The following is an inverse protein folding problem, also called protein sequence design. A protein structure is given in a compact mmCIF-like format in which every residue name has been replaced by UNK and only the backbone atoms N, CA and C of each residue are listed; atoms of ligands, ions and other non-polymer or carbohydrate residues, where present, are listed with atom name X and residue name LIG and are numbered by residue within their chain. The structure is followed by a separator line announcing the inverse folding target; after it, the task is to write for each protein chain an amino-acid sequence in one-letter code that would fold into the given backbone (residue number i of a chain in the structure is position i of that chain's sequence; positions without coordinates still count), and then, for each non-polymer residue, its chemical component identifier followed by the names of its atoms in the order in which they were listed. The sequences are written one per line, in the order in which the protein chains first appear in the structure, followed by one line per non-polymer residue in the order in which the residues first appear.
data_IF_097119947968
#
_entry.id   IF_097119947968
#
_cell.length_a   1.000
_cell.length_b   1.000
_cell.length_c   1.000
_cell.angle_alpha   90.00
_cell.angle_beta   90.00
_cell.angle_gamma   90.00
#
_symmetry.space_group_name_H-M   'P 1'
#
loop_
_entity.id
_entity.type
_entity.pdbx_description
1 polymer ?
#
# COMPACT_ATOMS: atom_id res chain seq x y z
N UNK A 1 -3.47 -4.54 -22.30
CA UNK A 1 -3.59 -5.29 -21.07
C UNK A 1 -1.82 -5.76 -21.05
N UNK A 2 -1.64 -6.35 -22.14
CA UNK A 2 0.41 -6.64 -21.40
C UNK A 2 0.97 -5.37 -20.90
N UNK A 3 1.20 -3.69 -21.31
CA UNK A 3 1.91 -2.69 -20.96
C UNK A 3 1.16 -2.59 -19.44
N UNK A 4 0.11 -2.92 -19.12
CA UNK A 4 -0.86 -2.41 -17.48
C UNK A 4 0.25 -3.37 -16.81
N UNK A 5 0.12 -4.73 -17.20
CA UNK A 5 0.64 -6.30 -16.72
C UNK A 5 2.11 -5.83 -16.15
N UNK A 6 2.76 -5.04 -17.39
CA UNK A 6 4.28 -4.47 -17.03
C UNK A 6 4.26 -3.59 -15.93
N UNK A 7 3.15 -2.75 -15.96
CA UNK A 7 3.58 -1.54 -14.99
C UNK A 7 3.42 -1.96 -13.41
N UNK A 8 2.37 -2.89 -13.12
CA UNK A 8 1.99 -3.32 -12.35
C UNK A 8 2.67 -3.87 -11.47
N UNK A 9 3.73 -4.93 -12.33
CA UNK A 9 4.65 -5.69 -11.93
C UNK A 9 5.79 -5.09 -11.52
N UNK A 10 6.19 -3.75 -12.10
CA UNK A 10 7.16 -3.08 -11.97
C UNK A 10 7.17 -2.56 -10.13
N UNK A 11 6.00 -1.94 -10.22
CA UNK A 11 5.71 -1.06 -9.01
C UNK A 11 5.66 -2.62 -8.21
N UNK A 12 4.98 -3.23 -7.99
CA UNK A 12 5.42 -4.56 -6.87
C UNK A 12 6.35 -5.22 -6.91
N UNK A 13 7.21 -5.29 -8.07
CA UNK A 13 8.94 -5.53 -7.98
C UNK A 13 9.83 -4.42 -6.98
N UNK A 14 9.00 -3.46 -7.32
CA UNK A 14 10.06 -2.69 -6.25
C UNK A 14 9.65 -2.15 -5.10
N UNK A 15 8.35 -2.58 -4.93
CA UNK A 15 8.26 -2.22 -3.23
C UNK A 15 8.62 -3.48 -2.73
N UNK A 16 8.55 -4.96 -3.26
CA UNK A 16 8.59 -5.88 -2.70
C UNK A 16 10.36 -5.93 -2.64
N UNK A 17 11.30 -5.45 -4.08
CA UNK A 17 12.47 -5.60 -3.47
C UNK A 17 13.03 -4.46 -2.58
N UNK A 18 12.34 -3.28 -2.37
CA UNK A 18 12.74 -2.01 -1.65
C UNK A 18 12.59 -2.78 -0.17
N UNK A 19 11.62 -3.22 0.27
CA UNK A 19 11.23 -4.02 1.50
C UNK A 19 11.97 -5.02 1.69
N UNK A 20 12.49 -5.74 1.08
CA UNK A 20 13.33 -6.59 1.56
C UNK A 20 14.58 -6.21 1.53
N UNK A 21 15.55 -5.22 0.49
CA UNK A 21 16.41 -4.82 1.59
C UNK A 21 16.45 -3.84 2.03
N UNK A 22 15.47 -3.02 2.19
CA UNK A 22 15.38 -2.60 3.76
C UNK A 22 15.08 -3.22 5.13
N UNK A 23 14.88 -4.18 4.97
CA UNK A 23 15.03 -5.21 5.51
C UNK A 23 15.42 -6.18 6.03
N UNK A 24 16.64 -6.61 4.88
CA UNK A 24 17.91 -6.75 5.36
C UNK A 24 18.48 -6.10 5.81
N UNK A 25 18.98 -4.76 5.47
CA UNK A 25 19.93 -3.73 6.37
C UNK A 25 19.28 -3.50 7.46
N UNK A 26 17.86 -3.35 7.90
CA UNK A 26 17.40 -3.13 9.27
C UNK A 26 17.79 -4.50 10.01
N UNK A 27 17.67 -5.91 9.67
CA UNK A 27 17.89 -7.04 10.29
C UNK A 27 19.61 -7.20 10.53
N UNK A 28 20.35 -6.98 9.54
CA UNK A 28 21.84 -6.73 9.81
C UNK A 28 22.29 -5.74 11.15
N UNK A 29 22.01 -4.77 11.15
CA UNK A 29 21.78 -3.83 12.04
C UNK A 29 21.65 -4.37 13.67
N UNK A 30 20.17 -5.16 13.37
CA UNK A 30 19.63 -5.55 14.71
C UNK A 30 20.14 -6.86 14.93
N UNK A 31 21.39 -7.86 14.51
CA UNK A 31 21.62 -8.74 14.63
C UNK A 31 20.92 -9.74 14.12
N UNK A 32 20.09 -9.84 13.84
CA UNK A 32 18.56 -10.99 13.45
C UNK A 32 18.63 -11.88 12.76
N UNK A 33 18.28 -12.86 12.40
CA UNK A 33 18.20 -13.95 11.56
C UNK A 33 17.55 -12.87 10.16
N UNK A 34 18.19 -13.35 9.09
CA UNK A 34 17.50 -12.34 7.67
C UNK A 34 16.44 -13.03 7.16
N UNK A 35 16.16 -14.44 7.24
CA UNK A 35 14.36 -14.72 6.95
C UNK A 35 13.28 -14.37 7.86
N UNK A 36 13.86 -14.26 9.43
CA UNK A 36 13.00 -13.04 9.99
C UNK A 36 12.66 -11.53 9.74
N UNK A 37 13.46 -11.15 9.64
CA UNK A 37 13.75 -9.66 9.45
C UNK A 37 13.16 -9.63 8.26
N UNK A 38 13.09 -10.06 7.16
CA UNK A 38 12.36 -10.06 5.43
C UNK A 38 10.67 -10.59 5.99
N UNK A 39 10.63 -11.52 6.59
CA UNK A 39 8.98 -11.84 7.37
C UNK A 39 8.28 -10.79 7.87
N UNK A 40 8.92 -10.34 8.77
CA UNK A 40 8.73 -8.96 9.60
C UNK A 40 8.31 -7.76 8.80
N UNK A 41 9.35 -7.64 7.89
CA UNK A 41 9.39 -6.48 7.12
C UNK A 41 8.13 -6.05 6.01
N UNK A 42 7.82 -7.59 5.17
CA UNK A 42 6.52 -7.85 4.65
C UNK A 42 6.16 -7.57 5.33
N UNK A 43 5.53 -7.91 6.48
CA UNK A 43 3.93 -7.85 7.26
C UNK A 43 3.91 -6.55 7.59
N UNK A 44 4.97 -5.53 7.84
CA UNK A 44 5.02 -4.62 8.46
C UNK A 44 4.45 -3.65 7.36
N UNK A 45 5.07 -3.78 6.21
CA UNK A 45 4.93 -2.69 4.94
C UNK A 45 3.56 -3.40 4.29
N UNK A 46 3.09 -4.44 3.98
CA UNK A 46 1.98 -5.31 3.94
C UNK A 46 0.96 -4.78 4.13
N UNK A 47 0.48 -4.59 6.18
CA UNK A 47 -0.18 -3.99 6.89
C UNK A 47 -0.37 -2.81 6.60
N UNK A 48 0.77 -1.68 6.31
CA UNK A 48 0.30 -0.63 5.87
C UNK A 48 -0.13 -0.13 4.77
N UNK A 49 0.37 -0.94 3.72
CA UNK A 49 -0.50 -1.15 2.68
C UNK A 49 -2.15 -1.09 2.21
N UNK A 50 -2.13 -2.38 3.53
CA UNK A 50 -3.26 -2.27 3.98
C UNK A 50 -4.54 -1.53 4.59
N UNK A 51 -4.11 -0.74 5.42
CA UNK A 51 -4.62 -0.01 6.49
C UNK A 51 -4.64 1.36 5.31
N UNK A 52 -3.49 2.07 4.50
CA UNK A 52 -3.77 3.31 3.70
C UNK A 52 -4.89 2.91 2.97
N UNK A 53 -4.91 1.71 2.47
CA UNK A 53 -5.62 0.94 1.00
C UNK A 53 -7.26 1.10 1.70
N UNK A 54 -7.43 0.83 2.81
CA UNK A 54 -8.44 0.71 3.45
C UNK A 54 -9.55 2.65 3.90
N UNK A 55 -8.20 3.02 4.10
CA UNK A 55 -8.86 4.78 4.70
C UNK A 55 -8.68 5.05 2.83
N UNK A 56 -8.28 4.99 2.19
CA UNK A 56 -8.52 6.01 0.65
C UNK A 56 -10.30 5.31 0.13
N UNK A 57 -10.18 3.72 0.37
CA UNK A 57 -11.39 2.88 -0.18
C UNK A 57 -12.47 3.89 0.34
N UNK A 58 -12.26 4.20 1.88
CA UNK A 58 -14.10 4.45 2.28
C UNK A 58 -14.04 5.61 2.40
N UNK A 59 -12.89 6.66 1.72
CA UNK A 59 -13.61 8.29 1.50
C UNK A 59 -14.73 8.71 0.91
N UNK A 60 -15.64 9.00 1.87
CA UNK A 60 -16.84 9.61 1.71
C UNK A 60 -17.00 10.42 0.13
N UNK A 61 -18.14 10.37 -0.06
CA UNK A 61 -18.31 11.23 -1.68
C UNK A 61 -18.26 12.72 -1.19
N UNK A 62 -18.45 13.49 -0.27
CA UNK A 62 -17.49 15.10 -0.38
C UNK A 62 -16.39 14.87 0.09
N UNK A 63 -15.69 16.04 -1.38
CA UNK A 63 -14.42 16.48 -1.08
C UNK A 63 -13.99 18.06 -1.28
N UNK A 64 -13.39 18.40 -0.71
CA UNK A 64 -13.30 19.66 -0.26
C UNK A 64 -13.17 20.45 -1.54
N UNK A 65 -14.16 21.31 -1.44
CA UNK A 65 -13.96 22.01 -2.96
C UNK A 65 -13.24 23.72 -2.76
N UNK A 66 -12.06 23.74 -3.31
CA UNK A 66 -11.40 25.17 -3.80
C UNK A 66 -9.74 25.18 -3.64
N UNK A 67 -9.41 25.83 -4.63
CA UNK A 67 -8.15 26.15 -4.62
C UNK A 67 -7.89 27.56 -3.60
N UNK A 68 -6.96 27.41 -3.21
CA UNK A 68 -6.49 27.86 -1.65
C UNK A 68 -5.95 29.66 -1.79
N UNK A 69 -6.53 29.95 -3.37
CA UNK A 69 -6.86 31.00 -3.09
C UNK A 69 -7.87 32.21 -3.30
N UNK A 70 -8.34 32.93 -2.70
CA UNK A 70 -9.23 34.22 -2.18
C UNK A 70 -10.41 33.27 -1.17
N UNK A 71 -10.06 33.35 -0.08
CA UNK A 71 -10.81 34.11 1.14
C UNK A 71 -12.73 34.05 0.98
N UNK A 72 -13.72 33.16 0.42
CA UNK A 72 -14.62 33.05 0.44
C UNK A 72 -15.22 31.76 1.35
N UNK A 73 -15.21 31.67 2.56
CA UNK A 73 -15.61 31.03 3.59
C UNK A 73 -16.89 29.96 3.14
N UNK A 74 -17.56 29.92 2.10
CA UNK A 74 -19.11 29.69 2.45
C UNK A 74 -19.54 28.11 0.72
N UNK A 75 -18.37 27.62 0.36
CA UNK A 75 -18.70 26.50 -0.77
C UNK A 75 -17.47 25.50 -0.26
N UNK A 76 -17.20 24.95 0.46
CA UNK A 76 -15.98 24.10 0.81
C UNK A 76 -16.50 22.56 0.59
N UNK A 77 -17.06 22.24 -0.08
CA UNK A 77 -17.55 20.92 -0.17
C UNK A 77 -18.22 20.43 -1.65
N UNK A 78 -17.68 19.99 -2.43
CA UNK A 78 -17.71 19.35 -4.18
C UNK A 78 -18.25 18.15 -3.69
N UNK A 79 -19.31 17.23 -4.40
CA UNK A 79 -19.65 15.72 -4.53
C UNK A 79 -18.52 15.25 -5.45
N UNK A 80 -17.73 14.18 -5.05
CA UNK A 80 -16.65 13.83 -5.86
C UNK A 80 -17.62 13.40 -7.31
N UNK A 81 -17.15 13.48 -8.36
CA UNK A 81 -17.50 13.29 -9.77
C UNK A 81 -16.97 11.64 -10.17
N UNK A 82 -17.84 10.95 -10.85
CA UNK A 82 -17.64 9.61 -10.93
C UNK A 82 -16.77 8.90 -11.45
N UNK A 83 -15.66 9.57 -11.92
CA UNK A 83 -14.23 9.42 -12.21
C UNK A 83 -13.44 9.39 -11.28
N UNK A 84 -13.70 10.31 -10.57
CA UNK A 84 -12.94 10.42 -9.00
C UNK A 84 -13.14 9.38 -8.37
N UNK A 85 -14.37 8.88 -8.15
CA UNK A 85 -14.41 7.54 -7.38
C UNK A 85 -13.49 6.34 -7.94
N UNK A 86 -13.98 6.23 -9.35
CA UNK A 86 -13.58 5.16 -10.25
C UNK A 86 -11.97 5.21 -9.41
N UNK A 87 -11.21 5.62 -9.87
CA UNK A 87 -9.78 6.24 -9.02
C UNK A 87 -9.23 5.91 -7.55
N UNK A 88 -10.06 6.56 -7.24
CA UNK A 88 -10.24 6.16 -5.44
C UNK A 88 -10.49 4.74 -5.30
N UNK A 89 -11.27 3.93 -6.08
CA UNK A 89 -11.46 2.76 -6.07
C UNK A 89 -10.40 2.18 -6.16
N UNK A 90 -9.94 2.23 -7.82
CA UNK A 90 -8.85 1.32 -7.83
C UNK A 90 -7.52 1.85 -7.39
N UNK A 91 -7.34 2.69 -7.14
CA UNK A 91 -6.04 3.06 -6.05
C UNK A 91 -6.21 2.10 -4.59
N UNK A 92 -7.23 2.46 -4.33
CA UNK A 92 -7.63 1.66 -2.80
C UNK A 92 -6.94 0.14 -3.14
N UNK A 93 -8.05 -0.44 -4.11
CA UNK A 93 -7.56 -1.74 -4.85
C UNK A 93 -6.47 -2.42 -5.12
N UNK A 94 -5.61 -1.54 -5.68
CA UNK A 94 -4.36 -1.51 -5.90
C UNK A 94 -3.62 -1.25 -4.21
N UNK A 95 -3.75 -0.94 -3.24
CA UNK A 95 -3.08 -1.25 -2.14
C UNK A 95 -3.19 -2.51 -1.58
N UNK A 96 -4.73 -2.19 -1.54
CA UNK A 96 -5.25 -3.30 -0.56
C UNK A 96 -4.63 -4.46 -1.30
N UNK A 97 -4.42 -4.73 -2.57
CA UNK A 97 -3.73 -6.09 -3.37
C UNK A 97 -2.76 -6.15 -3.17
N UNK A 98 -1.41 -4.76 -3.15
CA UNK A 98 0.16 -5.22 -3.27
C UNK A 98 0.17 -5.55 -1.38
N UNK A 99 -0.61 -4.97 -0.36
CA UNK A 99 -0.57 -5.28 0.75
C UNK A 99 -0.64 -6.39 1.24
N UNK A 100 -1.67 -7.67 0.70
CA UNK A 100 -2.40 -8.75 1.06
C UNK A 100 -1.18 -9.42 0.52
N UNK A 101 -0.61 -9.49 -0.65
CA UNK A 101 0.14 -10.23 -1.18
C UNK A 101 1.59 -10.02 -0.47
N UNK A 102 2.12 -8.87 0.12
CA UNK A 102 3.10 -8.84 0.76
C UNK A 102 3.08 -9.09 2.14
N UNK A 103 2.02 -9.44 3.18
CA UNK A 103 1.23 -10.11 4.17
C UNK A 103 1.58 -11.73 3.81
N UNK A 104 0.87 -12.00 2.54
CA UNK A 104 1.08 -13.75 2.10
C UNK A 104 2.39 -14.12 1.95
N UNK A 105 3.64 -12.95 1.33
CA UNK A 105 4.39 -13.83 1.38
C UNK A 105 5.36 -13.59 2.66
N UNK A 106 5.18 -12.52 3.42
CA UNK A 106 5.65 -12.23 4.80
C UNK A 106 5.41 -13.73 5.60
N UNK A 107 4.24 -14.47 5.77
CA UNK A 107 3.51 -15.11 6.19
C UNK A 107 4.16 -16.37 5.59
N UNK A 108 4.19 -16.77 4.31
CA UNK A 108 5.24 -17.92 3.97
C UNK A 108 6.27 -18.11 4.22
N UNK A 109 7.21 -17.00 4.55
CA UNK A 109 8.85 -16.82 4.81
C UNK A 109 8.74 -17.30 6.60
N UNK A 110 7.89 -16.99 7.41
CA UNK A 110 7.98 -16.98 8.52
C UNK A 110 8.40 -18.12 9.01
N UNK A 111 9.36 -18.31 9.48
CA UNK A 111 9.88 -19.77 10.36
C UNK A 111 9.03 -19.97 11.78
N UNK A 112 8.53 -19.58 12.43
CA UNK A 112 7.55 -19.93 13.17
C UNK A 112 6.78 -20.61 12.72
N UNK A 113 5.76 -20.44 11.47
CA UNK A 113 4.83 -21.15 10.75
C UNK A 113 6.01 -22.12 9.93
N UNK A 114 5.68 -23.18 10.44
CA UNK A 114 6.18 -24.39 9.09
C UNK A 114 5.19 -24.71 8.70
N UNK A 115 5.18 -24.42 7.34
CA UNK A 115 4.19 -24.59 6.34
C UNK A 115 4.44 -25.83 5.23
N UNK A 116 4.65 -27.06 6.43
CA UNK A 116 5.30 -28.38 6.06
C UNK A 116 5.99 -28.97 4.99
#
# INVERSE_FOLDING_TARGET
MVAAGRRLGAIFGIILGGTVLGSLLVGWLLGSEPQRAVSLGLDVVGAFFLVIGFFIGVRGPFRLGGSPAQGSAHRFVRVAQPDERVETINLSALFVTIGFVLVLAGFALDPRYSLV
#
